data_IF_984526579300
#
_entry.id   IF_984526579300
#
_cell.length_a   1.000
_cell.length_b   1.000
_cell.length_c   1.000
_cell.angle_alpha   90.00
_cell.angle_beta   90.00
_cell.angle_gamma   90.00
#
_symmetry.space_group_name_H-M   'P 1'
#
loop_
_entity.id
_entity.type
_entity.pdbx_description
1 polymer ?
#
# COMPACT_ATOMS: atom_id res chain seq x y z
N UNK A 1 6.25 11.08 -13.05
CA UNK A 1 6.05 10.28 -11.72
C UNK A 1 7.10 10.51 -10.70
N UNK A 2 6.25 11.70 -10.18
CA UNK A 2 6.79 11.88 -8.71
C UNK A 2 6.57 10.77 -7.85
N UNK A 3 6.59 10.90 -6.65
CA UNK A 3 6.67 10.60 -5.68
C UNK A 3 4.95 10.35 -5.50
N UNK A 4 4.29 11.43 -5.64
CA UNK A 4 2.96 11.41 -5.50
C UNK A 4 1.91 10.89 -6.19
N UNK A 5 2.32 10.85 -7.48
CA UNK A 5 1.92 10.39 -8.48
C UNK A 5 2.05 9.00 -8.07
N UNK A 6 2.81 8.16 -7.65
CA UNK A 6 2.85 6.63 -7.33
C UNK A 6 2.21 6.45 -6.01
N UNK A 7 2.58 7.29 -5.06
CA UNK A 7 0.95 6.70 -3.88
C UNK A 7 -0.10 6.68 -4.63
N UNK A 8 -0.89 7.74 -5.30
CA UNK A 8 -1.74 7.70 -5.90
C UNK A 8 -2.35 6.64 -6.31
N UNK A 9 -1.71 5.95 -7.53
CA UNK A 9 -1.65 4.72 -7.97
C UNK A 9 -1.83 3.68 -7.33
N UNK A 10 -1.08 3.58 -5.93
CA UNK A 10 -1.15 2.50 -4.52
C UNK A 10 -2.25 2.77 -4.22
N UNK A 11 -3.34 3.89 -4.22
CA UNK A 11 -4.23 4.13 -3.65
C UNK A 11 -5.30 3.44 -4.77
N UNK A 12 -5.35 4.01 -5.56
CA UNK A 12 -6.09 3.49 -6.57
C UNK A 12 -6.74 2.37 -6.65
N UNK A 13 -5.40 1.39 -6.91
CA UNK A 13 -5.59 -0.18 -6.65
C UNK A 13 -5.75 -0.74 -5.76
N UNK A 14 -6.41 0.33 -4.69
CA UNK A 14 -6.37 -0.38 -3.19
C UNK A 14 -5.35 -0.78 -2.66
N UNK A 15 -3.91 -0.58 -3.14
CA UNK A 15 -2.75 -1.29 -2.21
C UNK A 15 -2.55 -0.40 -1.44
N UNK A 16 -2.29 0.49 -1.39
CA UNK A 16 -1.96 1.03 0.16
C UNK A 16 -3.64 1.15 1.45
N UNK A 17 -3.33 0.77 2.19
CA UNK A 17 -4.64 0.75 3.13
C UNK A 17 -3.85 1.45 4.44
N UNK A 18 -4.90 1.93 5.22
CA UNK A 18 -4.49 2.69 6.42
C UNK A 18 -5.84 1.97 7.46
N UNK A 19 -5.17 1.96 8.86
CA UNK A 19 -5.39 0.81 9.49
C UNK A 19 -4.40 0.92 10.67
N UNK A 20 -4.67 -0.17 11.41
CA UNK A 20 -3.92 -0.63 12.25
C UNK A 20 -3.41 -1.83 12.17
N UNK A 21 -2.07 -1.87 11.99
CA UNK A 21 -1.67 -3.58 11.30
C UNK A 21 -0.30 -3.99 12.30
N UNK A 22 -0.07 -5.41 12.25
CA UNK A 22 1.25 -5.57 12.78
C UNK A 22 1.68 -5.97 11.62
N UNK A 23 3.21 -5.95 11.42
CA UNK A 23 4.11 -6.21 10.38
C UNK A 23 4.81 -7.35 10.34
N UNK A 24 5.01 -8.37 9.05
CA UNK A 24 5.93 -9.41 10.00
C UNK A 24 6.95 -9.49 10.62
N UNK A 25 7.53 -7.83 10.92
CA UNK A 25 8.85 -7.78 12.21
C UNK A 25 8.18 -7.73 13.07
N UNK A 26 6.92 -7.76 13.34
CA UNK A 26 6.44 -7.42 14.92
C UNK A 26 6.09 -5.54 14.95
N UNK A 27 6.68 -5.50 14.14
CA UNK A 27 6.18 -3.40 14.44
C UNK A 27 4.76 -3.25 14.27
N UNK A 28 4.26 -2.23 14.91
CA UNK A 28 3.04 -1.82 14.54
C UNK A 28 2.87 -0.62 13.41
N UNK A 29 2.53 -0.65 12.43
CA UNK A 29 2.28 0.67 11.35
C UNK A 29 0.71 1.21 11.26
N UNK A 30 0.76 2.42 11.16
CA UNK A 30 -0.78 3.05 10.73
C UNK A 30 -0.96 2.67 9.10
N UNK A 31 0.07 2.07 8.41
CA UNK A 31 -0.03 1.71 6.95
C UNK A 31 0.30 0.47 6.65
N UNK A 32 0.21 -0.29 5.98
CA UNK A 32 -0.03 -1.28 4.93
C UNK A 32 0.45 -1.54 3.59
N UNK A 33 1.06 -2.01 2.80
CA UNK A 33 1.47 -1.70 1.28
C UNK A 33 1.18 -3.03 0.60
N UNK A 34 0.51 -3.25 0.06
CA UNK A 34 -0.15 -4.30 -0.48
C UNK A 34 0.32 -4.20 -2.35
N UNK A 35 1.85 -4.77 -2.29
CA UNK A 35 2.17 -4.72 -3.97
C UNK A 35 1.96 -5.72 -4.92
N UNK A 36 1.08 -6.32 -4.26
CA UNK A 36 0.31 -7.08 -5.63
C UNK A 36 -0.74 -6.53 -6.34
N UNK A 37 -1.53 -6.22 -5.55
CA UNK A 37 -2.53 -5.67 -6.08
C UNK A 37 -2.40 -4.56 -7.14
N UNK A 38 -1.49 -3.87 -6.72
CA UNK A 38 -1.18 -3.05 -8.27
C UNK A 38 -1.03 -3.74 -9.70
N UNK A 39 -0.80 -5.22 -9.42
CA UNK A 39 -0.48 -5.70 -10.81
C UNK A 39 -1.78 -7.06 -11.16
N UNK A 40 -2.76 -6.65 -10.26
CA UNK A 40 -4.05 -7.55 -10.46
C UNK A 40 -4.59 -7.05 -11.71
N UNK A 41 -5.00 -6.10 -12.54
CA UNK A 41 -5.75 -6.05 -13.24
C UNK A 41 -4.81 -5.51 -14.40
N UNK A 42 -3.91 -6.17 -14.91
CA UNK A 42 -2.82 -6.22 -15.55
C UNK A 42 -2.77 -7.89 -16.76
#
# INVERSE_FOLDING_TARGET
MTKDEVLDEFRAAGALKEGHFILSSGLRSPVFLMKALVFADA
#
